data_IF_837549385821
#
_entry.id   IF_837549385821
#
_cell.length_a   1.000
_cell.length_b   1.000
_cell.length_c   1.000
_cell.angle_alpha   90.00
_cell.angle_beta   90.00
_cell.angle_gamma   90.00
#
_symmetry.space_group_name_H-M   'P 1'
#
loop_
_entity.id
_entity.type
_entity.pdbx_description
1 polymer ?
#
# COMPACT_ATOMS: atom_id res chain seq x y z
N UNK A 1 6.49 -10.74 5.35
CA UNK A 1 5.60 -10.08 4.20
C UNK A 1 6.41 -10.44 3.05
N UNK A 2 5.35 -10.79 2.08
CA UNK A 2 5.99 -11.18 0.16
C UNK A 2 5.10 -10.42 -0.31
N UNK A 3 5.97 -9.73 -1.38
CA UNK A 3 6.01 -8.50 -2.40
C UNK A 3 7.00 -7.94 -2.98
N UNK A 4 6.59 -7.59 -4.43
CA UNK A 4 7.45 -6.59 -5.45
C UNK A 4 7.27 -5.12 -4.82
N UNK A 5 7.96 -4.12 -4.31
CA UNK A 5 8.49 -2.96 -4.10
C UNK A 5 8.36 -2.27 -5.29
N UNK A 6 7.37 -1.11 -5.42
CA UNK A 6 7.29 -0.49 -7.01
C UNK A 6 8.54 0.62 -7.46
N UNK A 7 10.18 0.05 -6.53
CA UNK A 7 11.19 0.40 -7.40
C UNK A 7 11.24 -0.54 -8.08
N UNK A 8 11.13 -2.02 -8.11
CA UNK A 8 11.80 -3.25 -8.68
C UNK A 8 10.90 -3.80 -9.16
N UNK A 9 9.83 -2.97 -9.77
CA UNK A 9 8.25 -3.55 -10.44
C UNK A 9 8.85 -3.64 -12.04
N UNK A 10 9.78 -3.60 -12.34
CA UNK A 10 10.81 -3.45 -13.68
C UNK A 10 11.23 -5.02 -13.45
N UNK A 11 11.80 -5.63 -12.54
CA UNK A 11 12.08 -6.78 -13.12
C UNK A 11 11.29 -7.90 -13.19
N UNK A 12 9.96 -7.86 -12.75
CA UNK A 12 8.46 -8.11 -13.53
C UNK A 12 8.24 -8.65 -14.68
N UNK A 13 8.86 -8.03 -15.58
CA UNK A 13 9.25 -8.46 -17.05
C UNK A 13 10.46 -9.05 -17.22
N UNK A 14 11.68 -8.76 -16.78
CA UNK A 14 12.40 -9.05 -17.00
C UNK A 14 13.00 -10.63 -16.32
N UNK A 15 12.26 -10.73 -15.02
CA UNK A 15 12.21 -12.34 -14.50
C UNK A 15 11.27 -13.40 -15.40
N UNK A 16 10.18 -12.65 -15.79
CA UNK A 16 8.69 -13.10 -16.21
C UNK A 16 7.81 -13.20 -15.39
N UNK A 17 6.98 -12.55 -15.55
CA UNK A 17 5.47 -12.20 -14.61
C UNK A 17 4.88 -13.50 -13.75
N UNK A 18 4.82 -14.67 -14.72
CA UNK A 18 4.40 -15.80 -14.37
C UNK A 18 5.14 -16.10 -13.58
N UNK A 19 6.20 -16.49 -13.36
CA UNK A 19 6.97 -17.40 -12.65
C UNK A 19 7.36 -16.43 -11.15
N UNK A 20 8.09 -14.95 -11.39
CA UNK A 20 7.36 -13.76 -10.10
C UNK A 20 6.65 -14.44 -9.35
N UNK A 21 4.76 -14.40 -10.10
CA UNK A 21 3.92 -14.03 -9.08
C UNK A 21 3.49 -15.55 -8.61
N UNK A 22 4.30 -16.45 -9.58
CA UNK A 22 4.51 -18.13 -8.69
C UNK A 22 5.29 -17.78 -7.44
N UNK A 23 6.62 -17.68 -7.56
CA UNK A 23 7.21 -17.31 -6.14
C UNK A 23 6.98 -16.69 -4.95
N UNK A 24 6.09 -15.04 -5.45
CA UNK A 24 5.38 -14.35 -4.44
C UNK A 24 4.35 -15.32 -3.85
N UNK A 25 3.57 -16.20 -4.64
CA UNK A 25 2.22 -16.80 -4.18
C UNK A 25 3.00 -17.67 -3.17
N UNK A 26 3.60 -18.79 -3.41
CA UNK A 26 4.53 -19.24 -2.72
C UNK A 26 4.86 -19.24 -1.23
N UNK A 27 5.46 -17.92 -1.18
CA UNK A 27 5.91 -17.26 -0.02
C UNK A 27 4.89 -16.95 0.60
N UNK A 28 4.05 -16.51 -0.13
CA UNK A 28 2.91 -15.58 0.61
C UNK A 28 1.92 -16.37 0.92
N UNK A 29 1.95 -17.96 0.49
CA UNK A 29 1.28 -18.78 0.76
C UNK A 29 1.29 -19.20 2.31
N UNK A 30 2.70 -19.43 3.03
CA UNK A 30 2.78 -19.24 4.06
C UNK A 30 2.33 -19.17 5.19
N UNK A 31 2.25 -19.42 6.42
CA UNK A 31 1.59 -19.33 8.02
C UNK A 31 2.21 -18.23 8.32
N UNK A 32 3.99 -18.15 7.98
CA UNK A 32 4.61 -16.83 8.70
C UNK A 32 4.37 -15.43 7.69
N UNK A 33 3.89 -15.55 6.60
CA UNK A 33 3.62 -14.47 6.12
C UNK A 33 2.47 -13.46 6.29
N UNK A 34 2.70 -12.73 7.07
CA UNK A 34 1.10 -11.82 7.54
C UNK A 34 0.83 -11.08 6.90
N UNK A 35 1.51 -10.54 5.65
CA UNK A 35 1.04 -9.83 4.58
C UNK A 35 1.62 -10.03 3.17
N UNK A 36 0.59 -9.32 2.24
CA UNK A 36 1.45 -9.15 0.69
C UNK A 36 2.04 -7.70 0.68
N UNK A 37 3.52 -7.51 0.55
CA UNK A 37 3.59 -5.95 0.76
C UNK A 37 5.69 -6.30 0.82
N UNK A 38 6.27 -5.02 0.85
CA UNK A 38 5.35 -3.96 0.91
C UNK A 38 5.50 -3.48 -0.56
N UNK A 39 4.16 -3.43 -1.49
CA UNK A 39 3.97 -3.26 -2.85
C UNK A 39 3.82 -1.84 -2.87
N UNK A 40 2.92 -1.39 -4.20
CA UNK A 40 2.50 0.05 -3.94
C UNK A 40 3.54 0.60 -5.23
N UNK A 41 3.16 1.91 -5.21
CA UNK A 41 3.04 2.99 -6.46
C UNK A 41 4.11 4.39 -5.32
N UNK A 42 5.45 4.16 -6.77
CA UNK A 42 5.94 5.56 -6.13
C UNK A 42 6.59 6.34 -7.83
N UNK A 43 6.08 7.55 -7.77
CA UNK A 43 5.88 8.29 -9.17
C UNK A 43 7.12 9.65 -8.73
N UNK A 44 7.71 9.58 -7.67
CA UNK A 44 8.65 10.58 -7.51
C UNK A 44 9.75 9.55 -7.80
N UNK A 45 10.37 9.23 -7.15
CA UNK A 45 11.03 8.40 -7.72
C UNK A 45 11.44 7.44 -9.27
N UNK A 46 10.72 6.83 -9.16
CA UNK A 46 10.34 6.68 -10.86
C UNK A 46 11.70 5.44 -11.22
N UNK A 47 11.59 4.74 -10.82
CA UNK A 47 12.90 3.69 -11.04
C UNK A 47 12.57 2.52 -11.65
N UNK A 48 10.82 2.37 -11.87
CA UNK A 48 10.49 1.70 -12.49
C UNK A 48 9.32 2.32 -13.04
N UNK A 49 9.08 2.10 -14.33
CA UNK A 49 8.03 2.86 -14.90
C UNK A 49 6.47 2.73 -14.39
N UNK A 50 5.84 3.89 -14.24
CA UNK A 50 4.74 4.12 -14.18
C UNK A 50 3.28 2.66 -14.62
N UNK A 51 3.77 2.62 -15.63
CA UNK A 51 2.61 1.71 -16.47
C UNK A 51 2.95 0.18 -16.02
N UNK A 52 4.30 0.18 -15.61
CA UNK A 52 4.36 -1.79 -14.94
C UNK A 52 4.14 -1.53 -13.24
N UNK A 53 4.62 -0.38 -13.06
CA UNK A 53 4.29 0.01 -11.25
C UNK A 53 3.09 -0.94 -11.28
N UNK A 54 1.92 -0.01 -12.05
CA UNK A 54 0.36 -0.49 -12.18
C UNK A 54 -0.25 -1.26 -12.37
N UNK A 55 1.01 -2.16 -13.24
CA UNK A 55 0.37 -3.76 -13.57
C UNK A 55 0.89 -4.27 -12.14
N UNK A 56 2.00 -4.63 -12.01
CA UNK A 56 2.82 -5.33 -11.13
C UNK A 56 1.62 -5.07 -9.52
N UNK A 57 1.06 -3.84 -9.35
CA UNK A 57 0.75 -3.40 -7.74
C UNK A 57 -0.82 -4.15 -7.83
N UNK A 58 -1.36 -4.23 -9.19
CA UNK A 58 -2.93 -4.48 -9.64
C UNK A 58 -2.81 -6.16 -9.33
N UNK A 59 -1.73 -6.98 -9.63
CA UNK A 59 -1.55 -8.22 -9.67
C UNK A 59 -1.65 -8.51 -8.01
N UNK A 60 -0.64 -7.95 -7.54
CA UNK A 60 -0.67 -8.36 -6.02
C UNK A 60 -1.57 -7.93 -5.03
N UNK A 61 -2.67 -6.91 -5.61
CA UNK A 61 -3.69 -6.81 -4.51
C UNK A 61 -4.83 -7.87 -5.21
N UNK A 62 -5.05 -8.29 -6.30
CA UNK A 62 -5.27 -9.98 -6.69
C UNK A 62 -5.13 -10.72 -6.04
N UNK A 63 -3.66 -11.16 -5.86
CA UNK A 63 -3.03 -11.94 -4.81
C UNK A 63 -3.58 -11.77 -3.16
N UNK A 64 -3.72 -10.82 -3.12
CA UNK A 64 -4.02 -10.30 -1.12
C UNK A 64 -5.85 -10.99 -1.28
N UNK A 65 -6.07 -10.58 -2.17
CA UNK A 65 -7.86 -11.07 -2.31
C UNK A 65 -7.39 -12.38 -2.42
N UNK A 66 -7.08 -12.95 -3.10
CA UNK A 66 -6.73 -14.52 -3.48
C UNK A 66 -6.82 -15.23 -1.79
N UNK A 67 -5.56 -14.71 -1.06
CA UNK A 67 -4.64 -15.28 -0.31
C UNK A 67 -5.83 -14.47 1.00
N UNK A 68 -6.58 -13.26 1.26
CA UNK A 68 -7.38 -12.88 1.89
C UNK A 68 -6.42 -12.52 3.09
N UNK A 69 -5.17 -12.14 2.57
CA UNK A 69 -3.71 -11.62 3.50
C UNK A 69 -3.93 -9.84 3.20
N UNK A 70 -3.68 -9.14 4.62
CA UNK A 70 -3.69 -7.44 4.57
C UNK A 70 -2.62 -7.36 3.35
N UNK A 71 -2.77 -5.68 3.43
CA UNK A 71 -1.87 -5.48 1.94
C UNK A 71 -0.95 -4.77 2.88
N UNK A 72 0.59 -3.89 2.39
CA UNK A 72 1.40 -3.08 3.18
C UNK A 72 1.70 -2.45 2.54
N UNK A 73 1.12 -0.74 1.99
CA UNK A 73 1.32 0.14 0.84
C UNK A 73 2.36 0.99 1.00
N UNK A 74 2.92 0.70 0.23
CA UNK A 74 3.97 1.85 -0.62
C UNK A 74 3.20 3.20 -1.32
N UNK A 75 3.15 4.28 -0.83
CA UNK A 75 2.67 5.44 -1.92
C UNK A 75 3.22 6.73 -1.81
N UNK A 76 3.64 6.87 -3.04
CA UNK A 76 4.60 8.11 -2.97
C UNK A 76 4.06 8.89 -4.25
N UNK A 77 3.61 10.03 -4.09
CA UNK A 77 2.88 11.12 -5.36
C UNK A 77 2.45 10.18 -6.53
N UNK A 78 1.34 9.56 -5.70
CA UNK A 78 0.78 8.24 -7.09
C UNK A 78 -0.63 8.08 -6.27
N UNK A 79 -1.34 8.99 -5.16
CA UNK A 79 -2.74 9.19 -4.80
C UNK A 79 -3.86 9.01 -5.77
N UNK A 80 -3.99 9.33 -6.51
CA UNK A 80 -5.22 8.97 -7.55
C UNK A 80 -5.44 7.95 -8.25
N UNK A 81 -4.29 7.24 -8.15
CA UNK A 81 -4.04 5.58 -8.95
C UNK A 81 -4.07 4.92 -7.65
N UNK A 82 -3.52 5.15 -6.66
CA UNK A 82 -3.61 4.09 -5.82
C UNK A 82 -4.93 4.16 -5.12
N UNK A 83 -5.60 5.13 -4.62
CA UNK A 83 -7.06 5.38 -4.76
C UNK A 83 -8.01 4.76 -5.82
N UNK A 84 -7.80 4.69 -6.65
CA UNK A 84 -8.81 4.14 -8.05
C UNK A 84 -8.75 2.42 -8.38
N UNK A 85 -6.89 2.32 -8.06
CA UNK A 85 -6.94 0.51 -8.02
C UNK A 85 -8.01 0.13 -6.43
N UNK A 86 -7.38 0.66 -5.38
CA UNK A 86 -8.13 -0.04 -4.22
C UNK A 86 -9.48 0.17 -4.35
N UNK A 87 -10.06 1.31 -4.65
CA UNK A 87 -11.48 1.12 -4.95
C UNK A 87 -11.99 0.57 -5.51
N UNK A 88 -11.53 0.06 -6.88
CA UNK A 88 -12.31 -1.27 -7.72
C UNK A 88 -11.96 -2.04 -6.87
N UNK A 89 -11.19 -3.01 -6.14
CA UNK A 89 -11.60 -4.11 -5.37
C UNK A 89 -12.43 -3.44 -3.97
N UNK A 90 -12.11 -2.57 -3.48
CA UNK A 90 -13.20 -2.65 -2.26
C UNK A 90 -14.93 -2.40 -3.07
N UNK A 91 -15.14 -1.96 -4.04
CA UNK A 91 -16.56 -2.21 -4.94
C UNK A 91 -17.16 -3.46 -4.71
N UNK A 92 -15.82 -4.25 -5.45
CA UNK A 92 -16.27 -5.74 -5.54
C UNK A 92 -16.12 -6.54 -3.98
N UNK A 93 -15.62 -5.66 -2.45
CA UNK A 93 -16.59 -6.56 -1.40
C UNK A 93 -15.65 -7.28 -1.50
N UNK A 94 -14.10 -7.20 -1.91
CA UNK A 94 -12.68 -8.56 -1.79
C UNK A 94 -11.60 -7.67 -1.43
N UNK A 95 -11.52 -6.52 -0.91
CA UNK A 95 -10.19 -5.49 -0.78
C UNK A 95 -10.14 -6.21 0.79
N UNK A 96 -8.81 -6.62 1.01
CA UNK A 96 -8.60 -6.78 2.53
C UNK A 96 -8.33 -6.09 3.08
N UNK A 97 -7.97 -5.99 4.56
CA UNK A 97 -7.29 -4.56 5.58
C UNK A 97 -5.79 -4.30 4.38
N UNK A 98 -6.20 -2.87 4.39
CA UNK A 98 -4.91 -2.23 4.05
C UNK A 98 -4.09 -1.18 4.66
N UNK A 99 -2.77 -0.71 4.83
CA UNK A 99 -2.26 0.30 5.76
C UNK A 99 -1.42 0.81 4.33
N UNK A 100 -1.23 2.02 4.66
CA UNK A 100 -0.52 2.93 3.90
C UNK A 100 0.96 3.37 5.04
N UNK A 101 1.60 2.91 4.86
CA UNK A 101 3.02 2.79 5.41
C UNK A 101 3.62 3.87 5.22
N UNK A 102 4.62 4.61 5.98
CA UNK A 102 5.41 6.03 5.99
C UNK A 102 4.45 6.88 5.23
N UNK A 103 2.91 7.26 5.57
CA UNK A 103 2.24 8.02 4.65
C UNK A 103 2.79 9.79 4.71
N UNK A 104 3.01 10.07 3.64
CA UNK A 104 3.34 11.60 3.38
C UNK A 104 2.84 12.51 2.69
N UNK A 105 1.62 11.94 2.35
CA UNK A 105 0.68 13.03 1.64
C UNK A 105 0.25 14.20 2.28
N UNK A 106 -1.05 14.89 2.05
CA UNK A 106 -1.87 15.85 2.58
C UNK A 106 -3.08 15.01 3.90
N UNK A 107 -3.61 16.02 4.70
CA UNK A 107 -4.81 15.48 5.61
C UNK A 107 -6.01 15.48 4.78
N UNK A 108 -6.19 15.53 3.32
CA UNK A 108 -6.96 15.15 2.73
C UNK A 108 -7.59 13.95 2.21
N UNK A 109 -6.07 13.57 1.66
CA UNK A 109 -5.57 11.83 0.99
C UNK A 109 -5.62 11.21 2.58
N UNK A 110 -5.12 11.56 3.77
CA UNK A 110 -5.52 10.79 4.25
C UNK A 110 -6.54 10.43 4.76
N UNK A 111 -7.58 11.35 5.00
CA UNK A 111 -8.91 10.73 5.57
C UNK A 111 -9.75 10.03 4.13
N UNK A 112 -9.31 10.71 2.83
CA UNK A 112 -9.63 10.07 1.85
C UNK A 112 -9.45 8.17 2.04
N UNK A 113 -8.16 8.03 2.46
CA UNK A 113 -7.63 6.68 2.47
C UNK A 113 -8.05 5.79 4.14
N UNK A 114 -8.21 6.95 4.65
CA UNK A 114 -9.39 6.49 6.21
C UNK A 114 -11.00 6.10 5.82
N UNK A 115 -11.26 6.46 4.89
CA UNK A 115 -12.78 6.97 4.80
C UNK A 115 -13.22 5.01 3.59
N UNK A 116 -11.97 5.14 3.08
CA UNK A 116 -11.97 3.34 2.20
C UNK A 116 -11.56 2.19 3.27
N UNK A 117 -11.70 2.92 4.48
CA UNK A 117 -11.49 1.69 5.11
C UNK A 117 -9.69 1.28 5.95
N UNK A 118 -9.16 1.90 5.20
CA UNK A 118 -7.69 2.00 5.27
C UNK A 118 -7.16 2.30 6.26
N UNK A 119 -5.67 1.72 7.02
CA UNK A 119 -4.94 2.26 8.09
C UNK A 119 -3.57 3.32 7.35
N UNK A 120 -3.05 4.78 8.44
CA UNK A 120 -2.45 4.75 7.97
C UNK A 120 -1.11 5.11 9.07
N UNK A 121 0.01 4.26 8.54
CA UNK A 121 1.16 4.32 8.99
C UNK A 121 2.24 6.12 9.32
N UNK A 122 2.45 6.01 10.28
CA UNK A 122 2.91 7.45 10.84
C UNK A 122 4.07 7.32 11.21
N UNK A 123 5.32 8.05 10.67
CA UNK A 123 6.74 8.04 10.93
C UNK A 123 7.16 9.52 11.26
N UNK A 124 8.13 9.21 12.54
CA UNK A 124 8.71 10.96 12.83
C UNK A 124 8.41 12.07 12.43
N UNK A 125 8.97 11.78 10.71
CA UNK A 125 9.06 12.74 9.56
C UNK A 125 7.62 13.41 9.45
N UNK A 126 6.76 12.52 9.59
CA UNK A 126 5.19 13.11 9.39
C UNK A 126 4.45 13.57 10.67
N UNK A 127 4.73 14.18 11.77
CA UNK A 127 3.78 14.18 12.68
C UNK A 127 3.28 15.14 12.90
N UNK A 128 4.27 16.48 11.88
CA UNK A 128 3.45 17.42 11.89
C UNK A 128 2.25 17.84 10.87
N UNK A 129 1.63 16.21 10.67
CA UNK A 129 0.50 15.97 10.42
C UNK A 129 -0.92 16.14 11.55
N UNK A 130 -0.18 15.78 12.38
CA UNK A 130 -0.81 15.31 13.33
C UNK A 130 -1.05 16.84 14.04
N UNK A 131 -0.06 17.96 14.15
CA UNK A 131 -0.65 19.15 14.63
C UNK A 131 -1.53 20.21 13.45
N UNK A 132 -2.31 19.88 12.90
CA UNK A 132 -3.12 20.45 11.91
C UNK A 132 -4.27 20.25 12.35
N UNK A 133 -5.18 21.26 12.65
CA UNK A 133 -6.69 21.40 13.52
C UNK A 133 -7.60 20.81 12.79
N UNK A 134 -7.16 19.94 11.56
CA UNK A 134 -8.34 19.32 10.60
C UNK A 134 -7.78 18.07 10.96
N UNK A 135 -6.92 17.61 11.36
CA UNK A 135 -6.18 16.11 11.79
C UNK A 135 -7.14 15.42 13.30
N UNK A 136 -7.06 16.65 13.93
CA UNK A 136 -8.20 15.78 14.86
C UNK A 136 -9.42 15.39 14.84
N UNK A 137 -10.00 15.70 13.62
CA UNK A 137 -11.08 14.71 12.90
C UNK A 137 -10.74 13.49 12.54
N UNK A 138 -9.50 13.19 12.39
CA UNK A 138 -8.74 11.89 11.75
C UNK A 138 -8.77 11.26 12.92
N UNK A 139 -8.09 11.68 14.24
CA UNK A 139 -7.41 11.19 15.34
C UNK A 139 -9.18 10.26 16.01
N UNK A 140 -9.84 10.50 15.67
CA UNK A 140 -11.24 10.27 16.82
C UNK A 140 -12.06 8.86 15.62
N UNK A 141 -11.27 8.91 14.34
CA UNK A 141 -11.69 7.57 13.76
C UNK A 141 -10.86 6.43 13.45
N UNK A 142 -9.59 6.28 14.69
CA UNK A 142 -9.06 5.24 15.12
C UNK A 142 -8.36 4.29 14.02
N UNK A 143 -7.92 4.55 12.70
CA UNK A 143 -7.51 3.76 12.02
C UNK A 143 -5.67 3.68 11.59
N UNK A 144 -5.19 5.03 12.54
CA UNK A 144 -4.01 5.62 13.39
C UNK A 144 -2.63 4.34 13.75
N UNK A 145 -1.68 3.78 12.84
CA UNK A 145 -0.80 3.05 13.33
C UNK A 145 0.70 4.08 13.37
N UNK A 146 0.71 4.32 14.88
CA UNK A 146 2.34 5.35 15.26
C UNK A 146 3.32 4.07 15.30
N UNK A 147 3.94 4.37 14.28
CA UNK A 147 5.50 3.54 14.90
C UNK A 147 6.37 3.98 15.69
N UNK A 148 6.35 3.34 17.09
CA UNK A 148 7.65 3.77 18.31
C UNK A 148 9.06 3.66 17.40
N UNK A 149 9.70 4.74 17.28
CA UNK A 149 11.53 4.59 17.25
C UNK A 149 11.44 5.73 16.44
N UNK A 150 10.75 6.47 15.67
CA UNK A 150 10.83 7.50 14.51
C UNK A 150 10.51 8.92 15.59
N UNK A 151 10.96 9.02 16.63
CA UNK A 151 11.16 10.53 17.34
C UNK A 151 12.68 10.88 17.00
#
# INVERSE_FOLDING_TARGET
MSGIHPHDAKSWDEDGATETLSSITELASSSECVAIGECGLDFNRNFSPPDIQLEVFEEQIKLACRLQKPLFLHERDAHEDMVRLLQKYKDKGNLPSCVIHCFCGTVEQAIKYLSMGCYIGLTGKNIYLLRSRNFEKVLFKSKLLISPGSI
#
